data_IF_456168299610
#
_entry.id   IF_456168299610
#
_cell.length_a   1.000
_cell.length_b   1.000
_cell.length_c   1.000
_cell.angle_alpha   90.00
_cell.angle_beta   90.00
_cell.angle_gamma   90.00
#
_symmetry.space_group_name_H-M   'P 1'
#
loop_
_entity.id
_entity.type
_entity.pdbx_description
1 polymer ?
#
# COMPACT_ATOMS: atom_id res chain seq x y z
N UNK A 1 -1.98 3.57 19.09
CA UNK A 1 -2.15 2.75 19.59
C UNK A 1 -3.87 1.79 19.01
N UNK A 2 -5.10 2.21 19.34
CA UNK A 2 -6.37 1.58 18.57
C UNK A 2 -6.27 1.26 17.28
N UNK A 3 -5.12 1.99 16.65
CA UNK A 3 -5.22 1.36 15.08
C UNK A 3 -3.78 0.18 14.59
N UNK A 4 -3.16 -0.22 15.78
CA UNK A 4 -2.04 -1.32 15.76
C UNK A 4 -3.40 -2.58 16.58
N UNK A 5 -3.95 -2.15 17.74
CA UNK A 5 -4.88 -3.14 18.31
C UNK A 5 -5.89 -3.64 17.87
N UNK A 6 -6.52 -2.84 16.49
CA UNK A 6 -7.76 -3.24 15.40
C UNK A 6 -7.07 -3.60 14.06
N UNK A 7 -6.32 -4.01 13.60
CA UNK A 7 -5.29 -4.18 12.77
C UNK A 7 -5.69 -3.49 11.60
N UNK A 8 -6.17 -1.98 11.81
CA UNK A 8 -6.73 -1.35 10.97
C UNK A 8 -5.71 -0.76 9.70
N UNK A 9 -4.79 -1.21 9.69
CA UNK A 9 -3.46 -0.92 8.88
C UNK A 9 -2.66 -2.04 8.23
N UNK A 10 -2.40 -2.31 6.64
CA UNK A 10 -1.67 -3.12 6.59
C UNK A 10 -0.80 -2.68 5.66
N UNK A 11 0.32 -3.45 5.57
CA UNK A 11 1.65 -2.53 4.83
C UNK A 11 2.29 -3.87 3.74
N UNK A 12 2.05 -3.52 2.38
CA UNK A 12 2.67 -3.98 1.74
C UNK A 12 4.18 -3.39 1.62
N UNK A 13 5.26 -4.62 2.19
CA UNK A 13 6.48 -4.53 2.47
C UNK A 13 6.98 -5.08 1.31
N UNK A 14 7.94 -4.08 0.62
CA UNK A 14 8.83 -4.68 -0.49
C UNK A 14 10.15 -4.98 -0.23
N UNK A 15 11.13 -5.68 -0.53
CA UNK A 15 12.39 -5.95 -0.23
C UNK A 15 13.02 -5.05 -0.89
N UNK A 16 13.95 -5.28 -0.07
CA UNK A 16 15.14 -4.07 -0.58
C UNK A 16 17.20 -4.74 -0.33
N UNK A 17 16.98 -5.91 -1.47
CA UNK A 17 17.95 -6.80 -1.08
C UNK A 17 18.08 -7.84 0.47
N UNK A 18 19.62 -7.57 1.05
CA UNK A 18 19.57 -8.02 2.01
C UNK A 18 19.37 -6.99 3.78
N UNK A 19 19.04 -5.64 3.29
CA UNK A 19 18.30 -4.79 4.29
C UNK A 19 17.13 -4.96 4.80
N UNK A 20 16.31 -4.33 6.07
CA UNK A 20 14.98 -4.70 6.45
C UNK A 20 14.45 -4.44 4.80
N UNK A 21 12.82 -4.73 4.34
CA UNK A 21 11.78 -4.36 3.92
C UNK A 21 10.93 -2.80 3.91
N UNK A 22 10.77 -1.91 2.73
CA UNK A 22 10.12 -1.03 2.89
C UNK A 22 8.81 -1.00 2.92
N UNK A 23 7.74 -0.23 3.71
CA UNK A 23 6.84 -0.44 3.34
C UNK A 23 6.23 0.41 2.41
N UNK A 24 6.20 0.03 0.82
CA UNK A 24 5.94 0.65 -0.47
C UNK A 24 4.03 1.17 -0.78
N UNK A 25 3.21 0.36 0.22
CA UNK A 25 2.05 0.86 0.24
C UNK A 25 1.27 0.22 1.84
N UNK A 26 0.53 0.80 1.76
CA UNK A 26 -0.41 0.73 2.80
C UNK A 26 -1.64 1.12 2.60
N UNK A 27 -2.69 -0.07 3.35
CA UNK A 27 -4.08 0.30 3.06
C UNK A 27 -4.92 0.71 4.76
N UNK A 28 -5.36 1.65 4.79
CA UNK A 28 -5.88 1.72 6.05
C UNK A 28 -7.61 1.65 6.49
N UNK A 29 -8.03 1.40 6.99
CA UNK A 29 -9.49 1.04 7.32
C UNK A 29 -9.62 2.31 8.34
N UNK A 30 -10.20 3.46 7.84
CA UNK A 30 -10.86 4.62 9.47
C UNK A 30 -11.90 4.15 9.98
N UNK A 31 -12.51 2.93 10.01
CA UNK A 31 -13.88 2.99 9.67
C UNK A 31 -14.50 4.14 9.76
N UNK A 32 -15.14 4.44 11.37
CA UNK A 32 -16.44 5.79 11.32
C UNK A 32 -15.34 7.36 11.56
N UNK A 33 -14.48 7.26 11.45
CA UNK A 33 -13.47 8.62 12.16
C UNK A 33 -13.72 9.67 11.75
N UNK A 34 -13.53 9.69 9.94
CA UNK A 34 -13.76 10.69 9.21
C UNK A 34 -15.09 10.98 8.92
N UNK A 35 -16.33 9.83 8.79
CA UNK A 35 -17.62 10.53 8.73
C UNK A 35 -18.14 11.01 10.24
N UNK A 36 -18.00 10.94 11.26
CA UNK A 36 -17.87 11.33 12.53
C UNK A 36 -17.39 13.08 12.37
N UNK A 37 -16.01 12.77 11.85
CA UNK A 37 -15.19 14.06 12.26
C UNK A 37 -15.38 15.13 11.08
N UNK A 38 -16.24 14.99 10.06
CA UNK A 38 -16.43 15.85 9.17
C UNK A 38 -17.90 15.81 8.66
N UNK A 39 -18.99 15.02 9.98
CA UNK A 39 -20.18 15.12 9.69
C UNK A 39 -20.49 14.28 8.22
N UNK A 40 -19.91 13.42 7.71
CA UNK A 40 -20.09 12.45 6.23
C UNK A 40 -21.35 11.77 6.85
N UNK A 41 -23.03 11.58 6.50
CA UNK A 41 -23.83 11.01 6.60
C UNK A 41 -24.21 9.98 5.67
N UNK A 42 -24.53 9.00 6.13
CA UNK A 42 -25.37 7.53 5.31
C UNK A 42 -26.78 8.32 4.99
N UNK A 43 -27.13 7.55 4.04
CA UNK A 43 -29.20 8.00 3.86
C UNK A 43 -29.86 7.71 5.47
N UNK A 44 -29.25 6.61 6.23
CA UNK A 44 -30.00 6.18 7.09
C UNK A 44 -29.54 7.38 8.57
N UNK A 45 -28.80 8.18 8.22
CA UNK A 45 -27.96 8.92 9.21
C UNK A 45 -26.80 8.45 10.24
N UNK A 46 -26.42 7.59 9.80
CA UNK A 46 -25.37 6.83 10.86
C UNK A 46 -24.09 7.68 10.07
N UNK A 47 -22.87 7.54 10.68
CA UNK A 47 -21.63 8.43 10.28
C UNK A 47 -21.59 7.58 8.74
N UNK A 48 -20.68 7.80 7.77
CA UNK A 48 -19.91 6.70 6.78
C UNK A 48 -18.52 6.70 7.45
N UNK A 49 -18.29 5.16 7.03
CA UNK A 49 -17.37 4.20 7.04
C UNK A 49 -16.49 4.50 5.80
N UNK A 50 -14.61 5.04 6.19
CA UNK A 50 -14.16 5.13 4.97
C UNK A 50 -12.88 4.31 5.27
N UNK A 51 -12.20 4.40 4.23
CA UNK A 51 -11.12 3.87 3.99
C UNK A 51 -10.00 4.13 2.63
N UNK A 52 -8.75 3.70 3.02
CA UNK A 52 -7.65 4.31 1.83
C UNK A 52 -6.77 3.14 1.24
N UNK A 53 -6.28 3.54 0.12
CA UNK A 53 -4.93 3.12 0.04
C UNK A 53 -4.23 3.95 -0.20
N UNK A 54 -2.42 3.91 -0.32
CA UNK A 54 -1.56 4.93 -0.42
C UNK A 54 -0.65 4.31 -1.15
N UNK A 55 0.25 4.25 -1.79
CA UNK A 55 0.84 3.77 -2.85
C UNK A 55 2.46 4.76 -2.74
N UNK A 56 3.75 4.43 -2.08
CA UNK A 56 4.87 5.21 -1.88
C UNK A 56 5.83 5.00 -3.46
N UNK A 57 5.28 6.01 -4.37
CA UNK A 57 6.01 5.79 -5.74
C UNK A 57 7.82 5.69 -5.78
N UNK A 58 8.09 6.46 -4.66
CA UNK A 58 9.72 6.82 -4.19
C UNK A 58 10.26 5.09 -3.62
N UNK A 59 9.11 4.40 -3.06
CA UNK A 59 9.63 3.00 -2.68
C UNK A 59 9.42 2.25 -3.60
N UNK A 60 8.67 2.39 -4.24
CA UNK A 60 8.68 0.94 -5.29
C UNK A 60 9.68 1.03 -6.09
N UNK A 61 10.12 2.47 -6.81
CA UNK A 61 10.98 3.19 -7.57
C UNK A 61 12.65 2.09 -7.09
N UNK A 62 12.66 2.46 -6.09
CA UNK A 62 13.65 2.42 -4.86
C UNK A 62 13.65 0.53 -4.89
N UNK A 63 12.89 -0.16 -4.72
CA UNK A 63 12.65 -1.81 -4.55
C UNK A 63 13.07 -2.12 -6.12
N UNK A 64 12.55 -1.47 -7.32
CA UNK A 64 12.77 -1.82 -8.75
C UNK A 64 13.98 -1.57 -8.71
N UNK A 65 14.92 -0.31 -8.76
CA UNK A 65 16.29 -0.29 -9.02
C UNK A 65 17.22 -1.54 -7.92
N UNK A 66 17.06 -1.45 -6.81
CA UNK A 66 17.45 -2.13 -6.26
C UNK A 66 17.40 -3.96 -6.48
N UNK A 67 16.17 -4.28 -7.28
CA UNK A 67 16.06 -5.60 -7.75
C UNK A 67 16.91 -5.65 -9.14
N UNK A 68 16.75 -4.71 -9.85
CA UNK A 68 16.89 -4.95 -11.19
C UNK A 68 18.41 -4.29 -11.70
N UNK A 69 18.48 -2.91 -10.59
CA UNK A 69 19.86 -2.28 -11.32
C UNK A 69 19.08 -0.50 -11.93
N UNK A 70 19.96 0.59 -11.83
CA UNK A 70 19.90 1.35 -12.74
C UNK A 70 19.78 0.95 -14.09
N UNK A 71 20.47 0.59 -15.01
CA UNK A 71 20.71 0.27 -16.49
C UNK A 71 19.71 0.63 -17.16
N UNK A 72 18.73 0.88 -17.43
CA UNK A 72 17.16 1.07 -18.39
C UNK A 72 17.70 0.23 -19.19
N UNK A 73 18.39 0.09 -19.77
CA UNK A 73 18.58 -0.86 -20.98
C UNK A 73 18.38 -2.55 -20.87
N UNK A 74 18.72 -2.68 -19.70
CA UNK A 74 18.45 -3.96 -18.86
C UNK A 74 16.80 -4.16 -18.87
N UNK A 75 15.71 -3.29 -18.59
CA UNK A 75 14.59 -3.14 -17.81
C UNK A 75 13.27 -3.89 -19.27
N UNK A 76 14.00 -4.15 -20.40
CA UNK A 76 13.53 -4.62 -21.19
C UNK A 76 12.44 -6.05 -21.47
N UNK A 77 13.74 -6.39 -20.85
CA UNK A 77 13.29 -8.08 -20.70
C UNK A 77 12.33 -8.13 -19.48
N UNK A 78 11.99 -7.19 -19.00
CA UNK A 78 10.92 -7.30 -17.28
C UNK A 78 9.45 -7.05 -18.06
N UNK A 79 9.53 -6.48 -19.35
CA UNK A 79 7.95 -6.50 -19.64
C UNK A 79 7.32 -7.77 -20.22
N UNK A 80 7.60 -8.75 -19.66
CA UNK A 80 6.82 -9.92 -19.93
C UNK A 80 6.51 -10.90 -18.39
N UNK A 81 6.99 -10.12 -17.45
CA UNK A 81 6.30 -10.81 -15.73
C UNK A 81 4.97 -9.82 -15.98
N UNK A 82 3.79 -9.91 -16.55
CA UNK A 82 2.84 -9.72 -16.26
C UNK A 82 1.93 -11.13 -15.61
N UNK A 83 2.23 -11.36 -14.33
CA UNK A 83 1.91 -12.35 -13.69
C UNK A 83 2.03 -12.02 -12.26
N UNK A 84 0.77 -11.69 -11.81
CA UNK A 84 0.33 -12.06 -10.36
C UNK A 84 0.29 -13.62 -10.18
N UNK A 85 1.48 -13.90 -9.97
CA UNK A 85 1.55 -15.28 -9.35
C UNK A 85 0.44 -15.47 -7.95
N UNK A 86 -0.47 -15.85 -8.51
CA UNK A 86 -1.68 -16.39 -7.98
C UNK A 86 -1.12 -16.42 -6.06
N UNK A 87 -1.75 -15.44 -5.55
CA UNK A 87 -2.41 -15.27 -4.08
C UNK A 87 -3.13 -16.12 -3.60
N UNK A 88 -2.74 -17.44 -3.26
CA UNK A 88 -3.62 -18.56 -2.40
C UNK A 88 -2.69 -18.37 -0.93
#
# INVERSE_FOLDING_TARGET
MLQQLKALKHELILPLGRSRGSAAASFNNHETFFGEAFAIRLATGAPAASACVAFGVERWLLAFLVAHGPDAAGWAALNRAGALAEAT
#
